data_IF_510732127359
#
_entry.id   IF_510732127359
#
_cell.length_a   1.000
_cell.length_b   1.000
_cell.length_c   1.000
_cell.angle_alpha   90.00
_cell.angle_beta   90.00
_cell.angle_gamma   90.00
#
_symmetry.space_group_name_H-M   'P 1'
#
loop_
_entity.id
_entity.type
_entity.pdbx_description
1 polymer ?
#
# COMPACT_ATOMS: atom_id res chain seq x y z
N UNK A 1 26.62 -6.58 10.74
CA UNK A 1 26.91 -5.06 10.38
C UNK A 1 26.50 -4.93 9.03
N UNK A 2 26.07 -3.98 8.33
CA UNK A 2 25.66 -3.73 7.10
C UNK A 2 26.66 -3.13 6.88
N UNK A 3 27.49 -3.03 5.30
CA UNK A 3 28.28 -2.69 4.63
C UNK A 3 27.86 -1.97 3.61
N UNK A 4 27.89 -0.56 3.48
CA UNK A 4 27.01 0.88 2.70
C UNK A 4 27.53 -0.16 1.52
N UNK A 5 27.30 -0.12 0.41
CA UNK A 5 27.13 -0.51 -0.88
C UNK A 5 28.86 0.55 -1.49
N UNK A 6 29.29 0.21 -2.15
CA UNK A 6 30.10 1.13 -3.05
C UNK A 6 29.74 2.39 -3.75
N UNK A 7 30.17 3.47 -3.58
CA UNK A 7 29.93 4.54 -4.62
C UNK A 7 29.85 4.20 -5.99
N UNK A 8 28.76 4.97 -6.96
CA UNK A 8 28.96 4.64 -8.36
C UNK A 8 30.12 5.02 -9.13
N UNK A 9 30.02 4.08 -9.66
CA UNK A 9 30.62 4.41 -11.28
C UNK A 9 30.24 4.85 -12.39
N UNK A 10 30.88 5.29 -13.24
CA UNK A 10 30.29 6.01 -14.65
C UNK A 10 29.93 4.43 -15.10
N UNK A 11 30.95 3.72 -15.54
CA UNK A 11 30.76 2.46 -15.74
C UNK A 11 29.19 2.12 -15.41
N UNK A 12 29.33 1.72 -13.87
CA UNK A 12 28.09 1.01 -13.12
C UNK A 12 26.57 1.56 -13.31
N UNK A 13 26.73 3.00 -14.22
CA UNK A 13 25.46 3.33 -13.87
C UNK A 13 25.16 3.40 -15.64
N UNK A 14 26.05 3.25 -16.39
CA UNK A 14 25.80 2.88 -17.75
C UNK A 14 25.27 1.64 -18.20
N UNK A 15 25.65 0.71 -17.42
CA UNK A 15 25.80 -0.65 -18.02
C UNK A 15 24.84 -1.35 -17.15
N UNK A 16 23.97 -0.65 -16.39
CA UNK A 16 23.11 -0.81 -15.26
C UNK A 16 23.52 -1.98 -13.79
N UNK A 17 24.35 -1.94 -13.75
CA UNK A 17 25.03 -2.69 -12.45
C UNK A 17 25.18 -1.95 -11.17
N UNK A 18 24.90 -0.84 -11.40
CA UNK A 18 24.70 0.00 -10.29
C UNK A 18 23.44 -0.57 -9.30
N UNK A 19 23.48 -0.99 -8.11
CA UNK A 19 22.05 -0.74 -7.40
C UNK A 19 22.20 -0.12 -6.74
N UNK A 20 21.76 0.76 -6.69
CA UNK A 20 21.72 2.51 -5.55
C UNK A 20 21.37 1.55 -4.21
N UNK A 21 22.04 2.27 -3.19
CA UNK A 21 21.82 1.71 -2.00
C UNK A 21 20.25 2.23 -1.31
N UNK A 22 19.97 3.27 -2.29
CA UNK A 22 18.34 3.37 -2.09
C UNK A 22 17.39 2.48 -3.01
N UNK A 23 18.02 1.89 -3.47
CA UNK A 23 16.67 0.72 -4.00
C UNK A 23 15.90 -0.15 -2.79
N UNK A 24 14.80 0.68 -2.34
CA UNK A 24 13.72 0.07 -1.27
C UNK A 24 13.64 -1.37 -1.89
N UNK A 25 14.16 -2.08 -0.73
CA UNK A 25 13.74 -3.62 -0.82
C UNK A 25 12.36 -3.57 -0.29
N UNK A 26 11.29 -3.61 -1.49
CA UNK A 26 10.30 -3.92 -0.94
C UNK A 26 9.69 -5.24 -0.73
N UNK A 27 9.04 -5.79 0.26
CA UNK A 27 8.72 -7.01 -0.01
C UNK A 27 6.83 -6.87 -0.20
N UNK A 28 6.30 -6.94 -1.59
CA UNK A 28 4.98 -6.75 -1.99
C UNK A 28 4.14 -7.58 -1.44
N UNK A 29 3.10 -7.11 -0.64
CA UNK A 29 2.13 -8.87 -0.22
C UNK A 29 1.53 -10.05 -1.46
N UNK A 30 1.43 -11.06 -1.32
CA UNK A 30 1.06 -11.70 -2.14
C UNK A 30 -0.90 -11.02 -2.36
N UNK A 31 -1.28 -10.64 -3.43
CA UNK A 31 -2.18 -10.69 -3.68
C UNK A 31 -3.27 -11.75 -4.58
N UNK A 32 -5.30 -11.85 -4.05
CA UNK A 32 -5.62 -12.95 -4.78
C UNK A 32 -5.28 -12.93 -6.09
N UNK A 33 -5.66 -14.15 -6.76
CA UNK A 33 -5.50 -14.25 -7.92
C UNK A 33 -6.15 -13.55 -9.23
N UNK A 34 -7.56 -12.59 -8.58
CA UNK A 34 -7.85 -11.94 -9.45
C UNK A 34 -7.36 -10.49 -9.67
N UNK A 35 -6.45 -10.05 -8.69
CA UNK A 35 -5.61 -8.87 -8.95
C UNK A 35 -4.21 -8.75 -9.20
N UNK A 36 -3.53 -10.18 -9.30
CA UNK A 36 -2.39 -10.30 -9.46
C UNK A 36 -1.84 -10.54 -10.58
N UNK A 37 -3.47 -11.46 -11.39
CA UNK A 37 -3.03 -11.44 -13.18
C UNK A 37 -3.79 -10.32 -13.57
N UNK A 38 -4.51 -10.02 -13.17
CA UNK A 38 -5.27 -8.57 -14.00
C UNK A 38 -4.65 -7.51 -13.89
N UNK A 39 -4.37 -6.78 -15.41
CA UNK A 39 -3.76 -5.26 -15.54
C UNK A 39 -4.99 -4.61 -15.09
N UNK A 40 -4.71 -3.38 -14.38
CA UNK A 40 -5.50 -2.44 -13.87
C UNK A 40 -5.84 -1.64 -14.38
N UNK A 41 -6.88 -0.62 -14.57
CA UNK A 41 -6.75 0.39 -15.37
C UNK A 41 -6.57 1.21 -15.22
N UNK A 42 -6.39 1.89 -13.63
CA UNK A 42 -5.56 3.13 -13.25
C UNK A 42 -4.56 2.16 -11.80
N UNK A 43 -3.77 3.05 -11.76
CA UNK A 43 -2.61 3.29 -10.74
C UNK A 43 -2.49 4.69 -10.18
N UNK A 44 -2.91 4.61 -8.89
CA UNK A 44 -2.38 6.02 -8.19
C UNK A 44 -1.26 5.50 -6.80
N UNK A 45 -0.38 6.20 -7.48
CA UNK A 45 0.99 6.01 -6.77
C UNK A 45 0.79 6.64 -5.22
N UNK A 46 1.46 6.41 -4.03
CA UNK A 46 1.77 7.44 -2.54
C UNK A 46 3.29 7.67 -2.72
N UNK A 47 3.15 8.65 -2.65
CA UNK A 47 5.10 9.01 -1.94
C UNK A 47 5.36 10.13 -1.73
N UNK A 48 6.03 10.48 -0.74
CA UNK A 48 6.32 11.35 0.23
C UNK A 48 7.73 12.42 -0.20
N UNK A 49 7.52 13.21 -0.70
CA UNK A 49 9.28 13.87 -1.25
C UNK A 49 9.70 13.05 -2.56
N UNK A 50 8.78 12.64 -3.02
CA UNK A 50 9.43 11.90 -4.37
C UNK A 50 9.98 10.00 -3.52
N UNK A 51 10.03 9.78 -2.50
CA UNK A 51 9.84 8.68 -1.90
C UNK A 51 8.83 7.71 -1.93
N UNK A 52 8.65 6.57 -2.24
CA UNK A 52 7.91 5.86 -2.21
C UNK A 52 7.16 5.15 -1.12
N UNK A 53 5.84 4.32 -0.98
CA UNK A 53 5.87 3.43 -0.25
C UNK A 53 5.89 4.17 1.14
N UNK A 54 5.38 5.39 1.81
CA UNK A 54 4.86 5.84 2.94
C UNK A 54 4.68 5.07 4.03
N UNK A 55 5.24 4.87 4.89
CA UNK A 55 4.32 3.53 6.31
C UNK A 55 3.26 4.06 6.44
N UNK A 56 1.72 3.58 7.23
CA UNK A 56 0.65 3.85 7.70
C UNK A 56 0.76 4.10 8.51
N UNK A 57 1.54 4.26 9.69
CA UNK A 57 1.61 4.57 11.16
C UNK A 57 2.23 6.35 11.31
N UNK A 58 3.19 6.82 10.08
CA UNK A 58 3.31 8.02 10.03
C UNK A 58 2.28 8.38 9.04
N UNK A 59 1.22 7.93 8.59
CA UNK A 59 0.34 8.92 7.57
C UNK A 59 -0.88 9.16 8.56
N UNK A 60 -1.22 7.93 9.55
CA UNK A 60 -2.05 8.13 10.53
C UNK A 60 -1.69 8.90 11.80
N UNK A 61 -0.28 9.22 12.26
CA UNK A 61 -0.10 10.08 13.16
C UNK A 61 0.42 11.74 12.51
N UNK A 62 0.06 12.15 10.97
CA UNK A 62 0.38 13.32 10.69
C UNK A 62 1.75 13.75 10.30
N UNK A 63 2.72 12.62 10.69
CA UNK A 63 3.81 12.76 11.01
C UNK A 63 4.49 12.71 9.61
N UNK A 64 3.88 12.78 7.94
CA UNK A 64 4.55 12.84 6.74
C UNK A 64 3.08 13.66 5.74
N UNK A 65 3.71 14.75 4.92
CA UNK A 65 2.41 15.07 3.93
C UNK A 65 2.45 14.21 2.66
N UNK A 66 2.06 13.87 2.31
CA UNK A 66 1.77 12.94 0.80
C UNK A 66 2.26 14.23 -0.11
N UNK A 67 2.67 13.82 -1.65
CA UNK A 67 2.82 14.13 -2.73
C UNK A 67 1.84 14.56 -3.02
N UNK A 68 1.31 15.38 -3.78
CA UNK A 68 0.17 15.92 -4.55
C UNK A 68 -1.10 15.66 -3.12
N UNK A 69 -1.48 15.75 -1.69
CA UNK A 69 -1.81 15.30 -0.49
C UNK A 69 -3.75 15.87 -1.02
N UNK A 70 -3.53 17.39 -1.34
CA UNK A 70 -4.30 18.26 -1.37
C UNK A 70 -5.42 17.98 -3.16
N UNK A 71 -4.50 17.35 -4.14
CA UNK A 71 -5.32 16.53 -5.48
C UNK A 71 -6.24 15.69 -5.00
N UNK A 72 -7.45 15.48 -5.79
CA UNK A 72 -8.39 14.43 -6.19
C UNK A 72 -7.86 13.54 -6.65
N UNK A 73 -8.02 12.24 -5.93
CA UNK A 73 -7.57 11.25 -6.63
C UNK A 73 -8.16 10.44 -7.65
N UNK A 74 -9.50 10.52 -7.78
CA UNK A 74 -10.06 10.00 -8.11
C UNK A 74 -11.14 11.18 -9.34
N UNK A 75 -10.95 11.78 -9.55
CA UNK A 75 -11.69 13.66 -10.42
C UNK A 75 -11.87 13.11 -11.85
N UNK A 76 -10.48 12.41 -12.08
CA UNK A 76 -10.85 12.17 -13.63
C UNK A 76 -11.61 11.42 -14.34
N UNK A 77 -11.87 10.64 -13.61
CA UNK A 77 -12.92 9.65 -14.08
C UNK A 77 -14.33 9.66 -14.13
N UNK A 78 -15.01 11.26 -13.72
CA UNK A 78 -16.26 11.50 -13.43
C UNK A 78 -17.20 10.51 -13.20
N UNK A 79 -16.76 9.73 -11.71
CA UNK A 79 -17.29 9.02 -11.41
C UNK A 79 -18.36 9.37 -9.77
N UNK A 80 -19.60 9.61 -10.03
CA UNK A 80 -20.29 9.78 -8.93
C UNK A 80 -20.01 8.69 -7.51
N UNK A 81 -19.71 7.44 -7.63
CA UNK A 81 -19.28 6.62 -6.80
C UNK A 81 -18.36 5.52 -7.23
N UNK A 82 -17.86 5.23 -6.52
CA UNK A 82 -16.73 4.04 -6.61
C UNK A 82 -16.50 2.83 -5.27
N UNK A 83 -15.87 1.60 -5.30
CA UNK A 83 -15.58 0.70 -4.49
C UNK A 83 -13.95 0.94 -4.62
N UNK A 84 -13.71 0.37 -2.82
CA UNK A 84 -12.44 -0.01 -2.57
C UNK A 84 -12.28 -1.05 -1.73
N UNK A 85 -11.17 -1.90 -1.69
CA UNK A 85 -11.52 -3.15 -0.84
C UNK A 85 -10.21 -3.27 -0.46
N UNK A 86 -10.32 -3.78 0.47
CA UNK A 86 -8.56 -4.24 1.21
C UNK A 86 -8.70 -6.05 0.63
N UNK A 87 -7.19 -5.95 0.67
CA UNK A 87 -6.83 -7.34 0.01
C UNK A 87 -5.82 -7.70 1.39
N UNK A 88 -5.56 -8.53 1.66
CA UNK A 88 -4.13 -8.81 2.92
C UNK A 88 -4.60 -10.44 2.42
N UNK A 89 -3.41 -11.11 2.82
CA UNK A 89 -2.61 -12.31 2.07
C UNK A 89 -3.27 -13.31 3.13
N UNK A 90 -4.09 -14.49 2.80
CA UNK A 90 -4.86 -15.46 3.58
C UNK A 90 -5.42 -15.20 4.47
N UNK A 91 -6.87 -13.99 3.95
CA UNK A 91 -7.91 -13.52 4.52
C UNK A 91 -8.78 -13.39 3.55
N UNK A 92 -9.93 -14.62 3.75
CA UNK A 92 -11.23 -13.68 2.94
C UNK A 92 -12.49 -12.68 3.44
N UNK A 93 -11.45 -11.85 2.47
CA UNK A 93 -12.10 -10.44 3.26
C UNK A 93 -14.03 -10.00 2.53
N UNK A 94 -14.44 -9.40 2.94
CA UNK A 94 -15.38 -9.02 2.34
C UNK A 94 -15.62 -8.43 0.96
N UNK A 95 -16.44 -9.54 -0.16
CA UNK A 95 -16.82 -9.51 -1.32
C UNK A 95 -16.92 -8.01 -1.83
N UNK A 96 -17.71 -7.01 -0.96
CA UNK A 96 -17.98 -5.76 -1.66
C UNK A 96 -17.26 -4.69 -0.87
N UNK A 97 -16.38 -4.37 -1.92
CA UNK A 97 -15.78 -2.87 -1.65
C UNK A 97 -16.40 -2.06 -0.28
N UNK A 98 -15.70 -0.42 0.37
CA UNK A 98 -16.48 0.67 0.69
C UNK A 98 -16.61 1.47 0.05
N UNK A 99 -17.75 1.65 -0.21
CA UNK A 99 -18.21 3.27 -1.27
C UNK A 99 -17.93 4.67 -0.98
N UNK A 100 -16.97 5.23 -2.03
CA UNK A 100 -16.42 6.45 -1.77
C UNK A 100 -16.93 7.34 -2.78
N UNK A 101 -16.94 8.78 -2.20
CA UNK A 101 -16.88 9.62 -2.92
C UNK A 101 -15.91 10.34 -4.07
N UNK A 102 -16.07 10.06 -5.08
CA UNK A 102 -14.67 10.45 -6.03
C UNK A 102 -14.34 12.28 -5.78
N UNK A 103 -15.82 13.08 -5.82
CA UNK A 103 -15.35 14.47 -5.48
C UNK A 103 -15.20 15.08 -4.38
N UNK A 104 -14.90 14.42 -3.62
CA UNK A 104 -14.22 14.94 -1.96
C UNK A 104 -12.47 14.54 -1.87
N UNK A 105 -12.69 13.27 -2.40
CA UNK A 105 -11.40 12.58 -1.65
C UNK A 105 -10.15 12.46 -2.67
N UNK A 106 -9.05 13.35 -1.61
CA UNK A 106 -7.98 13.72 -1.87
C UNK A 106 -7.23 12.54 -1.79
N UNK A 107 -5.95 12.90 -2.08
CA UNK A 107 -4.23 11.77 -1.90
C UNK A 107 -4.82 11.27 -0.52
N UNK A 108 -4.53 12.57 0.34
CA UNK A 108 -4.33 12.41 1.83
C UNK A 108 -5.53 11.81 2.58
N UNK A 109 -6.67 12.23 2.13
CA UNK A 109 -8.04 11.14 2.43
C UNK A 109 -8.07 9.96 2.57
N UNK A 110 -7.67 9.56 1.30
CA UNK A 110 -7.50 8.09 0.79
C UNK A 110 -6.65 7.46 1.45
N UNK A 111 -5.42 7.92 1.71
CA UNK A 111 -4.33 7.10 2.63
C UNK A 111 -4.54 6.95 4.06
N UNK A 112 -5.49 7.86 4.29
CA UNK A 112 -5.79 7.85 5.80
C UNK A 112 -6.92 6.65 6.17
N UNK A 113 -7.77 6.71 5.06
CA UNK A 113 -8.88 5.81 5.14
C UNK A 113 -8.59 4.34 4.82
N UNK A 114 -7.20 4.13 3.78
CA UNK A 114 -6.78 2.90 3.90
C UNK A 114 -6.03 2.24 5.19
N UNK A 115 -5.34 3.31 5.83
CA UNK A 115 -4.63 3.05 6.86
C UNK A 115 -5.33 2.65 8.17
N UNK A 116 -6.32 3.30 8.66
CA UNK A 116 -7.36 3.07 9.08
C UNK A 116 -8.11 1.86 9.02
N UNK A 117 -8.55 1.72 7.90
CA UNK A 117 -9.34 0.34 7.89
C UNK A 117 -8.57 -0.78 8.12
N UNK A 118 -7.11 -0.93 7.64
CA UNK A 118 -5.73 -1.50 7.75
C UNK A 118 -5.70 -2.12 9.44
N UNK A 119 -5.30 -0.41 10.06
CA UNK A 119 -5.21 -0.75 11.60
C UNK A 119 -6.42 -1.45 12.43
N UNK A 120 -7.63 -1.43 11.98
CA UNK A 120 -8.88 -1.79 12.73
C UNK A 120 -9.00 -2.95 12.62
N UNK A 121 -8.38 -3.84 11.37
CA UNK A 121 -8.11 -5.18 10.14
C UNK A 121 -7.06 -6.15 11.36
N UNK A 122 -6.04 -5.10 11.39
CA UNK A 122 -4.49 -6.21 11.97
C UNK A 122 -5.07 -5.40 13.85
N UNK A 123 -5.68 -4.87 14.13
CA UNK A 123 -5.99 -4.96 15.27
C UNK A 123 -6.70 -6.00 15.89
N UNK A 124 -7.92 -6.60 15.35
CA UNK A 124 -8.88 -7.48 15.50
C UNK A 124 -8.24 -8.55 15.38
N UNK A 125 -7.26 -8.62 14.07
CA UNK A 125 -6.37 -10.30 13.23
C UNK A 125 -5.61 -10.05 14.54
N UNK A 126 -4.64 -9.23 14.80
CA UNK A 126 -3.72 -10.06 16.32
C UNK A 126 -4.26 -10.52 17.68
N UNK A 127 -5.61 -9.99 17.78
CA UNK A 127 -6.39 -10.35 19.21
C UNK A 127 -6.79 -11.72 18.86
N UNK A 128 -7.19 -11.92 17.95
CA UNK A 128 -7.75 -13.49 17.33
C UNK A 128 -6.55 -14.42 17.07
N UNK A 129 -5.36 -14.01 16.68
CA UNK A 129 -4.73 -15.17 16.12
C UNK A 129 -3.52 -15.32 17.66
N UNK A 130 -3.27 -14.50 18.34
CA UNK A 130 -2.91 -13.98 19.68
C UNK A 130 -3.37 -15.89 20.39
N UNK A 131 -4.31 -16.46 20.48
CA UNK A 131 -5.54 -16.89 20.90
C UNK A 131 -5.49 -18.34 20.37
N UNK A 132 -5.48 -18.19 19.11
CA UNK A 132 -5.88 -19.52 18.27
C UNK A 132 -4.43 -20.10 17.45
N UNK A 133 -3.59 -19.25 17.04
CA UNK A 133 -2.24 -19.10 16.62
C UNK A 133 -2.34 -19.00 15.29
N UNK A 134 -1.79 -18.98 14.17
CA UNK A 134 -1.99 -18.87 12.50
C UNK A 134 -0.76 -19.55 11.65
N UNK A 135 -1.40 -20.36 10.96
CA UNK A 135 0.01 -20.96 9.85
C UNK A 135 0.37 -20.35 8.97
N UNK A 136 -0.61 -18.96 8.74
CA UNK A 136 -0.36 -18.19 7.24
C UNK A 136 0.81 -17.69 7.77
N UNK A 137 1.84 -17.37 6.50
CA UNK A 137 3.15 -16.72 6.82
C UNK A 137 2.44 -15.25 6.75
N UNK A 138 1.63 -15.12 6.62
CA UNK A 138 1.05 -13.15 6.30
C UNK A 138 0.01 -12.92 7.28
N UNK A 139 -0.06 -14.08 8.24
CA UNK A 139 -0.60 -13.36 9.65
C UNK A 139 -0.61 -11.88 10.22
N UNK A 140 -1.45 -11.65 10.06
CA UNK A 140 -1.71 -10.01 11.32
C UNK A 140 -0.71 -9.90 12.05
N UNK A 141 -0.53 -11.00 13.26
CA UNK A 141 0.12 -11.20 14.48
C UNK A 141 1.60 -11.17 13.63
N UNK A 142 2.17 -11.45 12.91
CA UNK A 142 3.31 -11.86 11.96
C UNK A 142 3.97 -10.78 11.67
N UNK A 143 3.06 -9.40 11.13
CA UNK A 143 3.66 -8.39 10.58
C UNK A 143 3.21 -7.18 11.35
N UNK A 144 4.45 -6.35 12.15
CA UNK A 144 4.26 -5.60 12.78
C UNK A 144 3.64 -4.03 11.96
N UNK A 145 2.71 -3.77 12.21
CA UNK A 145 1.93 -2.51 12.04
C UNK A 145 2.77 -1.11 11.28
N UNK A 146 3.83 -1.44 12.41
CA UNK A 146 5.17 0.11 11.96
C UNK A 146 5.62 -0.57 10.48
N UNK A 147 5.94 -1.52 10.44
CA UNK A 147 6.28 -1.69 9.21
C UNK A 147 5.76 -2.29 7.58
N UNK A 148 4.08 -1.71 7.78
CA UNK A 148 3.30 -1.99 6.56
C UNK A 148 3.21 -0.28 6.11
N UNK A 149 3.46 -0.19 4.79
CA UNK A 149 3.93 0.71 3.38
C UNK A 149 2.39 1.03 2.79
N UNK A 150 2.32 2.18 2.41
CA UNK A 150 0.91 1.83 1.24
C UNK A 150 2.11 2.17 -0.18
N UNK A 151 2.22 1.52 -1.04
CA UNK A 151 2.37 1.61 -2.46
C UNK A 151 1.73 2.56 -3.49
N UNK A 152 1.10 1.77 -3.43
CA UNK A 152 -0.29 2.42 -4.85
C UNK A 152 -1.60 1.97 -4.65
N UNK A 153 -2.65 1.99 -5.38
CA UNK A 153 -3.91 1.81 -5.27
C UNK A 153 -4.42 1.74 -7.03
N UNK A 154 -4.98 0.57 -7.30
CA UNK A 154 -5.34 0.33 -8.35
C UNK A 154 -6.52 -0.13 -8.64
N UNK A 155 -7.22 0.38 -9.70
CA UNK A 155 -8.27 0.48 -10.21
C UNK A 155 -8.50 -1.03 -11.06
N UNK A 156 -9.27 -1.80 -10.49
CA UNK A 156 -9.98 -2.80 -11.62
C UNK A 156 -10.69 -3.26 -11.99
N UNK A 157 -11.53 -2.72 -12.89
CA UNK A 157 -12.72 -2.39 -13.53
C UNK A 157 -13.75 -1.34 -12.93
N UNK A 158 -14.35 -2.11 -11.30
CA UNK A 158 -15.63 -1.46 -10.32
C UNK A 158 -14.80 -1.05 -8.97
N UNK A 159 -13.70 -1.94 -9.03
CA UNK A 159 -12.94 -1.58 -7.23
C UNK A 159 -11.54 -0.97 -7.20
N UNK A 160 -11.36 -0.77 -6.43
CA UNK A 160 -10.04 -0.16 -5.96
C UNK A 160 -9.44 -1.23 -4.66
N UNK A 161 -8.14 -1.97 -5.09
CA UNK A 161 -7.47 -2.50 -4.23
C UNK A 161 -5.81 -1.69 -3.96
N UNK A 162 -6.00 -1.41 -2.48
CA UNK A 162 -4.24 -0.95 -2.37
C UNK A 162 -3.11 -2.00 -2.28
N UNK A 163 -2.17 -1.72 -2.92
CA UNK A 163 -0.95 -2.24 -2.93
C UNK A 163 -0.05 -2.05 -1.50
N UNK A 164 0.06 -2.84 -0.85
CA UNK A 164 0.73 -2.72 0.87
C UNK A 164 1.97 -3.51 0.32
N UNK A 165 3.46 -3.34 0.94
CA UNK A 165 4.69 -3.81 1.35
C UNK A 165 5.03 -4.02 2.57
N UNK A 166 5.86 -4.37 2.49
CA UNK A 166 6.97 -4.50 4.48
C UNK A 166 8.16 -3.92 3.88
#
# INVERSE_FOLDING_TARGET
MYLPPPPPTPRSVLDGTYVAATALQLQVFPRVPEFNNGQPTFVKRFTVGGCPAPFLHEILSGAVTLDHANRLIMAENGWSKTLWKLDWPGYELPARGHALDPRSLTYTRMAIEIAEEILEFWTKKVKEERRVGSSNPWAASKVPFEMIRLVEIHYYKTVWVPVLAV
#
